data_IF_788397380812
#
_entry.id   IF_788397380812
#
_cell.length_a   1.000
_cell.length_b   1.000
_cell.length_c   1.000
_cell.angle_alpha   90.00
_cell.angle_beta   90.00
_cell.angle_gamma   90.00
#
_symmetry.space_group_name_H-M   'P 1'
#
loop_
_entity.id
_entity.type
_entity.pdbx_description
1 polymer ?
#
# COMPACT_ATOMS: atom_id res chain seq x y z
N UNK A 1 23.81 -11.76 -20.12
CA UNK A 1 23.10 -11.10 -19.36
C UNK A 1 22.40 -12.22 -19.15
N UNK A 2 21.68 -12.38 -17.61
CA UNK A 2 21.23 -13.81 -17.23
C UNK A 2 19.61 -14.01 -18.06
N UNK A 3 19.36 -14.38 -18.59
CA UNK A 3 18.27 -14.48 -19.30
C UNK A 3 16.49 -14.43 -17.41
N UNK A 4 15.57 -13.74 -17.87
CA UNK A 4 14.65 -13.92 -16.94
C UNK A 4 14.07 -14.96 -16.62
N UNK A 5 14.09 -14.95 -15.54
CA UNK A 5 13.09 -16.62 -15.12
C UNK A 5 11.88 -16.48 -15.36
N UNK A 6 10.96 -16.67 -15.91
CA UNK A 6 9.30 -17.04 -15.88
C UNK A 6 8.41 -17.31 -14.19
N UNK A 7 8.82 -18.15 -13.92
CA UNK A 7 8.77 -18.71 -11.89
C UNK A 7 10.07 -19.28 -11.65
N UNK A 8 10.06 -18.56 -10.49
CA UNK A 8 11.20 -19.20 -9.39
C UNK A 8 10.54 -19.28 -8.13
N UNK A 9 11.63 -20.59 -6.94
CA UNK A 9 11.12 -20.43 -6.06
C UNK A 9 11.86 -19.59 -4.65
N UNK A 10 11.33 -18.30 -3.96
CA UNK A 10 11.19 -17.88 -2.90
C UNK A 10 11.32 -18.53 -1.65
N UNK A 11 12.18 -18.17 -0.88
CA UNK A 11 12.10 -19.30 0.46
C UNK A 11 12.45 -18.28 1.37
N UNK A 12 13.45 -17.78 1.06
CA UNK A 12 13.81 -16.62 2.52
C UNK A 12 13.19 -15.11 1.94
N UNK A 13 12.04 -14.72 2.92
CA UNK A 13 11.78 -13.48 2.12
C UNK A 13 12.31 -12.10 3.42
N UNK A 14 12.61 -11.10 2.82
CA UNK A 14 13.12 -9.98 3.90
C UNK A 14 11.81 -9.31 4.12
N UNK A 15 11.66 -9.45 5.46
CA UNK A 15 10.09 -8.92 5.57
C UNK A 15 10.32 -7.20 5.58
N UNK A 16 9.82 -6.11 5.53
CA UNK A 16 9.95 -5.08 5.39
C UNK A 16 10.01 -4.09 6.24
N UNK A 17 10.49 -2.99 7.28
CA UNK A 17 11.20 -2.71 8.28
C UNK A 17 9.75 -2.47 8.91
N UNK A 18 8.46 -1.92 8.16
CA UNK A 18 7.71 -1.21 8.70
C UNK A 18 7.15 -1.69 7.01
N UNK A 19 5.54 -1.75 7.73
CA UNK A 19 4.46 -1.82 6.90
C UNK A 19 2.92 -1.49 7.03
N UNK A 20 2.56 -0.68 6.12
CA UNK A 20 1.36 0.02 6.24
C UNK A 20 0.25 -0.58 5.53
N UNK A 21 -0.69 -1.03 6.28
CA UNK A 21 -2.23 -1.62 4.81
C UNK A 21 -3.22 -0.60 5.04
N UNK A 22 -3.78 -0.71 4.02
CA UNK A 22 -4.43 0.38 3.36
C UNK A 22 -6.03 -0.67 3.12
N UNK A 23 -7.10 -0.63 3.62
CA UNK A 23 -8.30 -1.63 2.95
C UNK A 23 -9.33 -0.88 1.85
N UNK A 24 -8.43 -0.73 1.14
CA UNK A 24 -9.21 0.29 0.04
C UNK A 24 -10.41 -0.06 -0.42
N UNK A 25 -10.16 -1.33 -1.55
CA UNK A 25 -11.15 -1.93 -1.59
C UNK A 25 -12.71 -1.95 -0.92
N UNK A 26 -12.90 -2.29 0.43
CA UNK A 26 -13.72 -2.29 1.27
C UNK A 26 -14.44 -0.92 1.32
N UNK A 27 -13.65 0.30 1.49
CA UNK A 27 -14.22 1.79 1.06
C UNK A 27 -14.64 2.14 0.15
N UNK A 28 -14.03 2.13 -0.75
CA UNK A 28 -14.07 2.44 -2.45
C UNK A 28 -14.77 1.69 -3.70
N UNK A 29 -14.60 0.14 -2.98
CA UNK A 29 -15.64 -0.31 -4.02
C UNK A 29 -14.82 -0.92 -4.88
N UNK A 30 -13.54 -0.77 -5.23
CA UNK A 30 -12.50 -0.68 -6.20
C UNK A 30 -11.40 -1.14 -5.56
N UNK A 31 -10.25 -1.72 -6.71
CA UNK A 31 -8.85 -1.27 -6.55
C UNK A 31 -8.28 0.45 -6.66
N UNK A 32 -7.37 0.34 -5.74
CA UNK A 32 -6.65 1.72 -6.35
C UNK A 32 -5.57 1.76 -7.92
N UNK A 33 -6.28 3.04 -8.93
CA UNK A 33 -5.70 3.24 -9.76
C UNK A 33 -4.29 3.41 -9.93
N UNK A 34 -3.39 3.13 -10.98
CA UNK A 34 -2.15 3.57 -11.29
C UNK A 34 -1.80 5.01 -10.84
N UNK A 35 -2.88 6.18 -11.03
CA UNK A 35 -2.71 7.37 -10.86
C UNK A 35 -2.60 7.70 -9.29
N UNK A 36 -3.42 7.03 -8.55
CA UNK A 36 -3.68 7.67 -6.96
C UNK A 36 -2.56 6.47 -6.29
N UNK A 37 -1.89 5.60 -6.90
CA UNK A 37 -0.51 4.79 -6.72
C UNK A 37 0.65 5.73 -6.95
N UNK A 38 0.66 6.49 -7.99
CA UNK A 38 1.69 7.87 -8.43
C UNK A 38 1.60 9.06 -7.31
N UNK A 39 0.33 9.31 -6.87
CA UNK A 39 -0.09 9.99 -5.51
C UNK A 39 0.12 10.13 -4.56
N UNK A 40 -0.21 8.74 -3.88
CA UNK A 40 0.63 8.07 -2.89
C UNK A 40 1.53 8.23 -2.82
N UNK A 41 2.70 7.37 -4.12
CA UNK A 41 3.97 7.93 -3.65
C UNK A 41 4.77 9.14 -3.30
N UNK A 42 4.33 10.06 -4.21
CA UNK A 42 4.45 11.33 -4.08
C UNK A 42 4.33 12.35 -2.70
N UNK A 43 3.12 11.62 -1.88
CA UNK A 43 3.37 11.93 -0.65
C UNK A 43 4.14 11.63 0.68
N UNK A 44 4.84 9.64 -0.11
CA UNK A 44 5.20 9.45 0.81
C UNK A 44 6.65 9.25 0.85
N UNK A 45 7.49 9.54 -0.22
CA UNK A 45 9.03 9.67 -0.83
C UNK A 45 9.33 10.90 -0.10
N UNK A 46 8.60 12.09 0.18
CA UNK A 46 9.34 13.08 0.87
C UNK A 46 9.85 12.42 2.51
N UNK A 47 9.23 11.78 3.04
CA UNK A 47 9.18 11.11 4.59
C UNK A 47 10.57 9.96 4.27
N UNK A 48 10.77 8.77 3.76
CA UNK A 48 11.15 8.01 3.82
C UNK A 48 11.98 7.68 2.35
N UNK A 49 12.44 8.49 1.54
CA UNK A 49 12.75 8.45 0.52
C UNK A 49 13.45 7.16 -0.10
N UNK A 50 12.56 6.06 -0.11
CA UNK A 50 12.39 5.08 -0.81
C UNK A 50 10.61 4.20 -0.38
N UNK A 51 10.34 3.55 -1.12
CA UNK A 51 9.17 3.23 -0.89
C UNK A 51 8.79 1.62 -1.93
N UNK A 52 8.20 1.06 -1.34
CA UNK A 52 7.35 0.00 -2.56
C UNK A 52 6.05 0.02 -1.74
N UNK A 53 4.97 0.38 -2.90
CA UNK A 53 3.61 0.27 -2.98
C UNK A 53 3.16 -0.81 -3.44
N UNK A 54 2.60 -1.74 -3.17
CA UNK A 54 1.42 -3.17 -3.84
C UNK A 54 0.09 -2.93 -4.13
N UNK A 55 -0.56 -2.54 -5.11
CA UNK A 55 -1.94 -2.74 -5.12
C UNK A 55 -2.30 -4.29 -5.06
N UNK A 56 -2.95 -4.55 -4.75
CA UNK A 56 -2.99 -6.57 -4.83
C UNK A 56 -4.59 -6.47 -4.62
N UNK A 57 -5.09 -7.16 -5.36
CA UNK A 57 -6.51 -8.01 -5.01
C UNK A 57 -6.23 -9.53 -4.70
N UNK A 58 -6.30 -9.42 -3.63
CA UNK A 58 -6.21 -10.75 -1.86
C UNK A 58 -6.72 -11.19 -2.49
N UNK A 59 -7.35 -13.05 -3.03
CA UNK A 59 -7.75 -13.90 -3.13
C UNK A 59 -8.03 -14.95 -2.04
N UNK A 60 -9.27 -14.81 -0.80
CA UNK A 60 -8.84 -15.61 0.35
C UNK A 60 -9.88 -17.28 -0.42
N UNK A 61 -9.42 -18.29 -0.43
CA UNK A 61 -9.80 -19.44 -0.58
C UNK A 61 -9.77 -20.55 0.31
N UNK A 62 -10.59 -21.00 0.58
CA UNK A 62 -10.88 -22.25 1.92
C UNK A 62 -12.24 -22.78 1.72
N UNK A 63 -12.11 -24.27 2.25
CA UNK A 63 -13.01 -25.07 2.06
C UNK A 63 -14.59 -24.12 1.93
N UNK A 64 -14.75 -23.33 3.03
CA UNK A 64 -16.09 -22.82 3.33
C UNK A 64 -16.24 -20.68 3.08
N UNK A 65 -15.38 -20.79 2.52
CA UNK A 65 -15.31 -19.60 1.97
C UNK A 65 -14.13 -18.96 0.58
N UNK A 66 -14.64 -18.42 0.05
CA UNK A 66 -14.10 -17.27 -1.25
C UNK A 66 -14.24 -16.19 -1.03
N UNK A 67 -13.18 -14.98 -0.99
CA UNK A 67 -13.39 -13.79 -0.85
C UNK A 67 -12.64 -13.13 -1.67
N UNK A 68 -12.38 -11.87 -2.24
CA UNK A 68 -11.48 -10.96 -2.58
C UNK A 68 -11.38 -9.52 -2.23
N UNK A 69 -10.20 -9.16 -1.84
CA UNK A 69 -10.15 -7.48 -0.84
C UNK A 69 -9.01 -6.96 -1.88
N UNK A 70 -9.29 -5.93 -2.26
CA UNK A 70 -8.66 -4.55 -2.82
C UNK A 70 -7.79 -3.90 -1.94
N UNK A 71 -6.70 -4.28 -1.96
CA UNK A 71 -5.77 -4.06 -0.63
C UNK A 71 -4.33 -3.05 -1.11
N UNK A 72 -4.38 -1.75 -0.71
CA UNK A 72 -2.66 -0.88 -0.84
C UNK A 72 -1.83 -1.31 0.41
N UNK A 73 -0.96 -1.90 -0.28
CA UNK A 73 0.58 -2.10 1.20
C UNK A 73 1.75 -0.94 0.72
N UNK A 74 1.97 -0.63 1.69
CA UNK A 74 2.95 0.09 2.22
C UNK A 74 4.65 -0.45 2.40
N UNK A 75 5.27 -0.52 2.08
CA UNK A 75 6.46 -1.27 2.84
C UNK A 75 7.60 -0.59 2.64
N UNK A 76 8.35 -0.06 3.78
CA UNK A 76 9.76 0.70 4.32
C UNK A 76 10.69 -0.29 4.38
N UNK A 77 11.70 -0.16 3.91
CA UNK A 77 13.17 -1.48 3.91
C UNK A 77 13.61 -0.67 4.83
N UNK A 78 14.22 -1.49 6.09
CA UNK A 78 15.06 -1.27 7.41
C UNK A 78 15.85 -0.25 7.26
N UNK A 79 16.69 -0.37 6.55
CA UNK A 79 17.54 0.81 5.73
C UNK A 79 17.32 2.42 5.81
N UNK A 80 16.26 2.20 5.82
CA UNK A 80 15.22 3.45 5.43
C UNK A 80 14.52 4.49 6.62
N UNK A 81 15.13 3.25 7.75
CA UNK A 81 13.89 3.51 9.16
C UNK A 81 15.11 4.40 9.95
N UNK A 82 14.41 5.39 10.87
CA UNK A 82 15.30 5.68 12.29
C UNK A 82 15.86 4.50 12.96
N UNK A 83 16.94 4.63 13.39
CA UNK A 83 17.30 3.69 14.64
C UNK A 83 16.50 3.97 16.14
N UNK A 84 16.21 5.08 16.23
CA UNK A 84 15.62 5.84 17.30
C UNK A 84 14.24 5.30 17.70
N UNK A 85 13.55 4.59 18.34
CA UNK A 85 12.78 3.72 18.16
C UNK A 85 11.34 4.92 18.80
N UNK A 86 11.69 5.57 19.63
CA UNK A 86 10.98 6.95 19.26
C UNK A 86 10.40 8.06 17.80
N UNK A 87 11.54 7.92 17.14
CA UNK A 87 11.48 8.92 15.85
C UNK A 87 10.88 7.90 14.75
N UNK A 88 11.13 6.27 15.10
CA UNK A 88 10.10 5.48 14.34
C UNK A 88 8.77 5.24 14.83
N UNK A 89 8.40 5.69 15.87
CA UNK A 89 6.78 5.93 15.90
C UNK A 89 6.32 7.02 15.18
N UNK A 90 6.83 8.29 15.52
CA UNK A 90 6.35 8.79 15.17
C UNK A 90 6.20 9.46 13.52
N UNK A 91 7.55 7.93 12.81
CA UNK A 91 7.75 7.78 11.21
C UNK A 91 5.95 7.43 11.11
N UNK A 92 6.26 5.86 11.29
CA UNK A 92 4.80 5.24 11.64
C UNK A 92 3.54 5.87 11.65
N UNK A 93 3.13 6.96 12.68
CA UNK A 93 2.14 7.81 12.61
C UNK A 93 1.65 8.63 11.11
N UNK A 94 2.83 9.64 10.94
CA UNK A 94 2.75 10.22 9.70
C UNK A 94 2.79 9.15 8.15
N UNK A 95 3.59 7.79 8.73
CA UNK A 95 3.00 7.49 7.35
C UNK A 95 1.24 6.54 7.12
N UNK A 96 0.95 6.05 8.27
CA UNK A 96 -0.42 5.91 8.55
C UNK A 96 -1.37 7.60 8.16
N UNK A 97 -0.87 8.35 8.28
CA UNK A 97 -1.84 10.09 8.64
C UNK A 97 -1.92 9.96 7.10
N UNK A 98 -0.48 9.71 6.29
CA UNK A 98 -0.47 10.29 5.17
C UNK A 98 -1.38 8.97 4.09
N UNK A 99 -1.21 8.09 4.31
CA UNK A 99 -2.00 6.98 3.64
C UNK A 99 -3.42 6.68 3.95
N UNK A 100 -3.79 7.53 5.08
CA UNK A 100 -5.46 7.97 5.12
C UNK A 100 -5.75 8.63 4.56
N UNK A 101 -5.25 9.94 4.79
CA UNK A 101 -5.37 11.29 3.91
C UNK A 101 -5.52 11.05 2.15
N UNK A 102 -4.78 10.03 1.50
CA UNK A 102 -4.85 10.07 0.46
C UNK A 102 -6.31 9.02 0.31
N UNK A 103 -6.36 8.12 0.77
CA UNK A 103 -7.28 6.93 0.43
C UNK A 103 -8.74 7.72 0.57
N UNK A 104 -8.77 8.83 1.63
CA UNK A 104 -10.22 9.62 2.10
C UNK A 104 -10.31 10.27 0.90
N UNK A 105 -8.99 11.31 0.51
CA UNK A 105 -9.44 12.02 -1.09
C UNK A 105 -10.22 11.03 -2.95
N UNK A 106 -9.39 9.77 -2.72
CA UNK A 106 -9.65 9.13 -3.65
C UNK A 106 -11.40 8.51 -3.47
N UNK A 107 -11.77 8.36 -2.34
CA UNK A 107 -13.03 7.75 -1.98
C UNK A 107 -13.27 9.09 -2.33
N UNK A 108 -13.68 10.51 -1.96
CA UNK A 108 -14.33 11.67 -2.25
C UNK A 108 -14.36 11.97 -3.64
N UNK A 109 -13.00 12.04 -4.19
CA UNK A 109 -13.71 12.22 -5.51
C UNK A 109 -14.15 10.85 -6.39
N UNK A 110 -14.26 9.67 -5.87
CA UNK A 110 -15.35 8.89 -6.44
C UNK A 110 -17.18 9.47 -5.97
N UNK A 111 -16.77 9.70 -4.71
CA UNK A 111 -18.61 10.04 -4.51
C UNK A 111 -18.85 11.05 -5.37
N UNK A 112 -18.14 12.47 -6.00
CA UNK A 112 -18.38 13.40 -6.04
C UNK A 112 -18.53 13.13 -7.93
N UNK A 113 -17.71 12.47 -8.51
CA UNK A 113 -18.17 11.97 -10.27
C UNK A 113 -19.41 10.89 -10.23
N UNK A 114 -20.24 10.36 -9.44
CA UNK A 114 -20.66 9.89 -9.06
C UNK A 114 -22.47 10.10 -8.78
N UNK A 115 -22.72 11.49 -8.27
CA UNK A 115 -23.12 12.58 -8.00
C UNK A 115 -23.41 13.24 -9.01
N UNK A 116 -22.66 13.74 -10.12
CA UNK A 116 -22.86 14.78 -11.15
C UNK A 116 -23.66 14.41 -12.32
N UNK A 117 -24.99 14.30 -12.52
CA UNK A 117 -25.96 13.72 -13.53
C UNK A 117 -25.33 14.28 -15.20
#
# INVERSE_FOLDING_TARGET
>A
MTEPQLAFCVRDVEPPGVEVRVNFGVFAGRGATPAEIDELAAALLPKVGDVSIVAEERHEIGEDAEASLNQVRIEVSPDHLPDDERELDILCGRLVEAAESWARGCIAERHAEVSEP
#
